data_IF_681977002511
#
_entry.id   IF_681977002511
#
_cell.length_a   1.000
_cell.length_b   1.000
_cell.length_c   1.000
_cell.angle_alpha   90.00
_cell.angle_beta   90.00
_cell.angle_gamma   90.00
#
_symmetry.space_group_name_H-M   'P 1'
#
loop_
_entity.id
_entity.type
_entity.pdbx_description
1 polymer ?
#
# COMPACT_ATOMS: atom_id res chain seq x y z
N UNK A 1 -10.65 15.18 -26.21
CA UNK A 1 -11.19 13.80 -25.31
C UNK A 1 -10.69 12.41 -25.64
N UNK A 2 -10.89 12.22 -26.28
CA UNK A 2 -10.50 10.66 -26.76
C UNK A 2 -8.73 10.58 -26.70
N UNK A 3 -7.72 11.24 -27.21
CA UNK A 3 -6.85 10.97 -27.56
C UNK A 3 -6.11 10.99 -26.05
N UNK A 4 -6.26 11.57 -24.85
CA UNK A 4 -6.31 11.96 -23.32
C UNK A 4 -6.95 10.14 -23.03
N UNK A 5 -7.84 10.15 -23.15
CA UNK A 5 -8.33 8.41 -22.87
C UNK A 5 -7.69 7.48 -23.34
N UNK A 6 -7.34 6.78 -25.06
CA UNK A 6 -6.36 6.44 -25.21
C UNK A 6 -4.89 6.36 -24.59
N UNK A 7 -4.03 7.42 -23.81
CA UNK A 7 -2.97 7.40 -23.65
C UNK A 7 -3.58 6.49 -21.86
N UNK A 8 -4.12 7.15 -21.40
CA UNK A 8 -4.59 6.57 -20.05
C UNK A 8 -4.54 5.03 -20.04
N UNK A 9 -5.31 4.51 -21.04
CA UNK A 9 -5.48 3.49 -21.28
C UNK A 9 -4.35 2.78 -21.67
N UNK A 10 -3.94 3.29 -22.59
CA UNK A 10 -2.20 2.68 -22.46
C UNK A 10 -1.41 2.64 -21.48
N UNK A 11 -1.54 3.45 -20.65
CA UNK A 11 -0.79 3.34 -19.24
C UNK A 11 -0.72 2.45 -17.94
N UNK A 12 -2.08 2.05 -17.89
CA UNK A 12 -2.89 0.75 -17.55
C UNK A 12 -2.19 0.04 -17.73
N UNK A 13 -2.21 -0.04 -19.33
CA UNK A 13 -1.91 -1.62 -19.51
C UNK A 13 -0.43 -1.80 -19.46
N UNK A 14 0.13 -0.86 -19.66
CA UNK A 14 1.82 -1.17 -19.60
C UNK A 14 2.24 -1.06 -17.80
N UNK A 15 1.21 -0.43 -17.23
CA UNK A 15 1.36 -1.03 -15.51
C UNK A 15 1.11 -2.54 -15.48
N UNK A 16 0.21 -2.85 -16.12
CA UNK A 16 -0.65 -4.21 -15.84
C UNK A 16 0.52 -5.36 -16.64
N UNK A 17 1.19 -4.72 -17.01
CA UNK A 17 2.07 -5.40 -17.98
C UNK A 17 3.93 -5.78 -17.05
N UNK A 18 3.88 -4.21 -16.25
CA UNK A 18 4.78 -4.29 -14.91
C UNK A 18 4.80 -4.83 -14.07
N UNK A 19 3.45 -5.33 -13.68
CA UNK A 19 3.46 -5.93 -12.62
C UNK A 19 3.45 -7.15 -12.32
N UNK A 20 3.29 -7.89 -13.87
CA UNK A 20 3.27 -9.17 -14.01
C UNK A 20 5.13 -9.80 -14.40
N UNK A 21 5.66 -8.57 -14.65
CA UNK A 21 7.66 -8.92 -14.59
C UNK A 21 7.29 -8.75 -13.36
N UNK A 22 7.34 -7.65 -12.50
CA UNK A 22 7.72 -7.84 -10.85
C UNK A 22 7.44 -8.83 -9.81
N UNK A 23 5.84 -9.69 -10.15
CA UNK A 23 5.88 -10.75 -9.93
C UNK A 23 6.33 -11.79 -10.03
N UNK A 24 7.31 -12.14 -11.91
CA UNK A 24 8.02 -13.52 -12.08
C UNK A 24 9.00 -13.57 -11.58
N UNK A 25 9.76 -12.31 -11.61
CA UNK A 25 10.95 -12.54 -10.76
C UNK A 25 11.65 -11.02 -9.57
N UNK A 26 10.73 -10.12 -9.60
CA UNK A 26 11.07 -9.03 -8.78
C UNK A 26 10.88 -7.77 -9.53
N UNK A 27 11.20 -6.25 -8.74
CA UNK A 27 11.57 -5.08 -9.54
C UNK A 27 13.37 -5.17 -10.26
N UNK A 28 13.93 -6.25 -10.01
CA UNK A 28 15.15 -5.98 -10.64
C UNK A 28 15.32 -6.76 -11.93
N UNK A 29 13.82 -7.20 -12.44
CA UNK A 29 13.86 -7.48 -14.07
C UNK A 29 13.27 -6.34 -14.69
N UNK A 30 12.30 -5.59 -13.50
CA UNK A 30 11.51 -4.99 -14.92
C UNK A 30 12.27 -3.24 -15.21
N UNK A 31 12.61 -3.53 -16.55
CA UNK A 31 13.58 -2.46 -17.36
C UNK A 31 12.37 -1.95 -18.30
N UNK A 32 12.43 -0.51 -18.89
CA UNK A 32 11.55 0.12 -19.49
C UNK A 32 11.69 -1.09 -20.78
N UNK A 33 13.27 -1.72 -21.60
CA UNK A 33 12.88 -2.35 -22.99
C UNK A 33 12.24 -3.79 -22.51
N UNK A 34 12.36 -4.20 -21.61
CA UNK A 34 11.54 -5.73 -21.21
C UNK A 34 9.97 -5.37 -21.28
N UNK A 35 10.05 -4.01 -20.70
CA UNK A 35 8.35 -3.68 -20.29
C UNK A 35 7.64 -3.31 -21.90
N UNK A 36 8.38 -2.72 -22.70
CA UNK A 36 8.26 -2.68 -24.13
C UNK A 36 8.15 -3.92 -24.99
N UNK A 37 9.10 -4.67 -24.68
CA UNK A 37 8.78 -6.32 -25.21
C UNK A 37 7.80 -7.19 -24.66
N UNK A 38 7.63 -7.26 -23.79
CA UNK A 38 6.16 -7.79 -22.95
C UNK A 38 4.69 -7.20 -23.32
N UNK A 39 4.86 -5.69 -23.05
CA UNK A 39 4.00 -4.83 -23.62
C UNK A 39 3.63 -4.86 -25.25
N UNK A 40 4.11 -5.42 -26.31
CA UNK A 40 4.36 -5.76 -27.59
C UNK A 40 4.16 -4.17 -28.06
N UNK A 41 4.86 -3.35 -27.77
CA UNK A 41 5.21 -1.75 -27.89
C UNK A 41 6.17 -1.52 -28.56
N UNK A 42 6.84 -0.38 -29.30
CA UNK A 42 7.86 0.68 -29.77
C UNK A 42 8.35 1.30 -28.14
N UNK A 43 9.68 0.60 -28.00
CA UNK A 43 10.27 0.99 -27.01
C UNK A 43 10.05 2.88 -26.56
N UNK A 44 10.00 3.63 -27.55
CA UNK A 44 9.70 5.19 -27.87
C UNK A 44 8.27 5.57 -27.05
N UNK A 45 6.95 4.72 -27.31
CA UNK A 45 5.75 4.95 -26.49
C UNK A 45 6.33 4.28 -24.89
N UNK A 46 6.87 3.21 -24.62
CA UNK A 46 6.98 3.08 -23.17
C UNK A 46 8.09 4.49 -22.48
N UNK A 47 8.75 5.06 -23.13
CA UNK A 47 9.53 6.42 -22.89
C UNK A 47 8.61 7.53 -22.68
N UNK A 48 7.71 7.59 -23.23
CA UNK A 48 6.38 8.51 -23.26
C UNK A 48 5.72 8.33 -22.02
N UNK A 49 5.48 7.32 -21.82
CA UNK A 49 4.50 7.23 -19.90
C UNK A 49 6.01 6.94 -19.12
N UNK A 50 7.32 7.01 -19.18
CA UNK A 50 7.51 6.48 -18.47
C UNK A 50 9.18 6.69 -18.49
N UNK A 51 9.79 7.98 -18.28
CA UNK A 51 10.91 8.03 -18.92
C UNK A 51 12.23 7.75 -18.28
N UNK A 52 11.74 7.10 -16.90
CA UNK A 52 13.16 6.31 -16.37
C UNK A 52 12.37 5.06 -15.57
N UNK A 53 13.26 4.04 -15.33
CA UNK A 53 13.16 3.42 -14.38
C UNK A 53 12.72 3.25 -13.26
N UNK A 54 12.94 4.45 -12.72
CA UNK A 54 12.63 5.31 -11.16
C UNK A 54 11.06 5.55 -11.72
N UNK A 55 11.26 6.19 -12.35
CA UNK A 55 9.33 6.60 -12.88
C UNK A 55 8.37 5.60 -12.78
N UNK A 56 8.50 4.81 -13.76
CA UNK A 56 7.84 3.61 -13.63
C UNK A 56 7.92 2.57 -12.33
N UNK A 57 8.95 2.91 -11.25
CA UNK A 57 8.86 2.11 -9.99
C UNK A 57 7.83 2.99 -9.40
N UNK A 58 7.92 4.24 -9.18
CA UNK A 58 7.51 5.63 -8.71
C UNK A 58 5.58 5.02 -8.97
N UNK A 59 5.39 5.19 -10.41
CA UNK A 59 4.09 4.54 -11.11
C UNK A 59 3.21 3.51 -10.69
N UNK A 60 4.42 2.58 -10.19
CA UNK A 60 3.67 1.35 -9.64
C UNK A 60 3.52 1.18 -8.05
N UNK A 61 4.11 1.92 -7.49
CA UNK A 61 4.45 1.91 -6.35
C UNK A 61 2.74 2.90 -6.04
N UNK A 62 2.84 4.48 -6.95
CA UNK A 62 1.41 4.90 -6.58
C UNK A 62 0.31 4.03 -7.31
N UNK A 63 0.53 3.73 -7.78
CA UNK A 63 -0.86 2.45 -7.92
C UNK A 63 -1.69 1.66 -6.73
N UNK A 64 -0.61 1.25 -6.65
CA UNK A 64 -0.65 0.15 -5.64
C UNK A 64 -1.70 1.05 -4.40
N UNK A 65 -0.81 1.94 -4.44
CA UNK A 65 -1.38 3.24 -3.15
C UNK A 65 -2.79 3.34 -2.80
N UNK A 66 -3.08 4.19 -4.14
CA UNK A 66 -3.74 4.17 -4.62
C UNK A 66 -5.15 3.55 -4.31
N UNK A 67 -4.88 1.93 -4.91
CA UNK A 67 -6.07 0.79 -5.00
C UNK A 67 -5.92 0.72 -3.24
N UNK A 68 -4.95 0.57 -2.46
CA UNK A 68 -4.82 0.08 -1.12
C UNK A 68 -5.72 1.15 -0.61
N UNK A 69 -5.76 2.58 -0.84
CA UNK A 69 -6.41 3.35 0.09
C UNK A 69 -7.56 3.46 -0.47
N UNK A 70 -8.54 2.91 -1.40
CA UNK A 70 -9.82 2.86 -1.71
C UNK A 70 -9.78 1.40 -1.25
N UNK A 71 -9.68 0.28 -1.19
CA UNK A 71 -9.61 -0.68 -0.30
C UNK A 71 -10.06 -0.39 1.21
N UNK A 72 -8.95 0.75 1.70
CA UNK A 72 -9.39 0.66 3.08
C UNK A 72 -10.16 1.62 3.71
N UNK A 73 -10.83 2.53 2.69
CA UNK A 73 -12.01 3.48 2.85
C UNK A 73 -13.22 2.40 2.34
N UNK A 74 -13.35 1.98 1.54
CA UNK A 74 -14.99 0.88 1.48
C UNK A 74 -15.09 -0.16 2.64
N UNK A 75 -13.72 -0.40 2.93
CA UNK A 75 -13.74 -1.31 4.19
C UNK A 75 -14.18 -0.46 5.96
N UNK A 76 -13.66 0.83 5.98
CA UNK A 76 -14.37 1.40 6.48
C UNK A 76 -15.63 2.07 7.01
N UNK A 77 -15.96 2.47 5.62
CA UNK A 77 -17.68 2.88 5.32
C UNK A 77 -18.60 1.33 5.37
N UNK A 78 -17.99 0.23 5.20
CA UNK A 78 -18.73 -0.79 5.82
C UNK A 78 -18.97 -1.31 7.07
N UNK A 79 -18.18 -1.07 7.98
CA UNK A 79 -17.26 -1.32 9.05
C UNK A 79 -18.72 -1.31 10.23
N UNK A 80 -18.72 -1.61 11.17
CA UNK A 80 -19.31 -1.49 12.53
C UNK A 80 -19.15 0.20 12.68
N UNK A 81 -20.31 1.32 12.89
CA UNK A 81 -19.64 2.99 13.65
C UNK A 81 -19.29 2.47 15.11
N UNK A 82 -17.81 1.99 15.30
CA UNK A 82 -17.30 1.56 16.67
C UNK A 82 -16.28 1.34 16.61
N UNK A 83 -15.53 1.89 17.62
CA UNK A 83 -13.98 1.80 17.68
C UNK A 83 -13.71 0.12 17.52
N UNK A 84 -13.98 -0.65 17.86
CA UNK A 84 -13.81 -2.31 17.17
C UNK A 84 -13.88 -2.89 16.15
N UNK A 85 -15.10 -2.28 15.53
CA UNK A 85 -15.52 -2.14 14.14
C UNK A 85 -14.48 -1.58 13.05
N UNK A 86 -14.16 0.11 13.45
CA UNK A 86 -13.15 0.37 12.98
C UNK A 86 -11.63 -0.25 13.04
N UNK A 87 -11.20 -1.16 14.15
CA UNK A 87 -10.13 -1.26 14.58
C UNK A 87 -9.96 -2.44 13.34
N UNK A 88 -11.18 -3.58 13.36
CA UNK A 88 -10.70 -4.73 12.96
C UNK A 88 -10.82 -4.37 11.40
N UNK A 89 -11.37 -3.15 10.48
CA UNK A 89 -11.36 -2.93 9.07
C UNK A 89 -10.08 -2.55 8.63
N UNK A 90 -9.36 -1.55 9.68
CA UNK A 90 -8.25 -1.47 9.64
C UNK A 90 -7.42 -2.44 9.82
N UNK A 91 -7.43 -3.61 10.67
CA UNK A 91 -6.63 -4.60 11.17
C UNK A 91 -6.35 -5.48 9.94
N UNK A 92 -7.89 -5.91 9.23
CA UNK A 92 -8.00 -6.86 8.10
C UNK A 92 -7.47 -6.52 6.94
N UNK A 93 -7.84 -4.95 6.10
CA UNK A 93 -7.16 -4.24 5.11
C UNK A 93 -5.93 -4.42 4.82
N UNK A 94 -4.91 -4.11 6.41
CA UNK A 94 -3.41 -4.12 6.31
C UNK A 94 -2.79 -5.67 6.24
N UNK A 95 -3.61 -6.42 7.19
CA UNK A 95 -2.77 -7.83 7.25
C UNK A 95 -3.06 -8.30 5.64
N UNK A 96 -4.14 -8.66 4.98
CA UNK A 96 -4.43 -8.21 3.61
C UNK A 96 -3.53 -7.93 2.53
N UNK A 97 -3.44 -6.99 2.66
CA UNK A 97 -2.81 -6.22 1.88
C UNK A 97 -0.95 -6.66 1.73
N UNK A 98 -0.76 -6.89 3.28
CA UNK A 98 0.89 -7.67 3.29
C UNK A 98 0.48 -8.77 2.78
N UNK A 99 -0.34 -9.70 2.87
CA UNK A 99 0.01 -11.04 2.51
C UNK A 99 -0.22 -11.14 1.33
N UNK A 100 -1.20 -10.42 0.78
CA UNK A 100 -1.18 -10.41 -0.99
C UNK A 100 -0.02 -9.46 -1.78
N UNK A 101 0.70 -9.03 -1.29
CA UNK A 101 1.71 -7.91 -1.99
C UNK A 101 2.92 -7.67 -1.67
N UNK A 102 2.87 -8.33 -0.25
CA UNK A 102 4.14 -8.28 0.74
C UNK A 102 5.63 -8.19 -0.13
N UNK A 103 5.92 -9.60 -1.02
CA UNK A 103 6.92 -9.71 -1.61
C UNK A 103 7.41 -8.59 -2.91
N UNK A 104 6.49 -8.00 -3.58
CA UNK A 104 6.20 -7.40 -4.83
C UNK A 104 6.72 -6.09 -4.04
N UNK A 105 6.28 -5.66 -3.04
CA UNK A 105 6.54 -4.69 -2.64
C UNK A 105 8.00 -3.97 -1.84
N UNK A 106 8.25 -5.35 -1.08
CA UNK A 106 10.02 -5.39 -1.12
C UNK A 106 10.90 -5.38 -1.83
N UNK A 107 10.35 -5.88 -3.31
CA UNK A 107 11.23 -5.78 -4.16
C UNK A 107 11.17 -4.39 -4.98
N UNK A 108 9.90 -3.91 -4.70
CA UNK A 108 9.61 -2.45 -5.64
C UNK A 108 10.59 -1.61 -4.62
N UNK A 109 10.26 -1.67 -3.11
CA UNK A 109 10.50 -0.42 -2.22
C UNK A 109 12.30 -0.67 -2.14
N UNK A 110 13.16 -1.89 -2.09
CA UNK A 110 14.49 -2.33 -2.06
C UNK A 110 14.89 -1.91 -3.37
N UNK A 111 14.29 -2.07 -4.77
CA UNK A 111 15.15 -0.66 -6.02
C UNK A 111 14.61 0.27 -6.00
N UNK A 112 13.82 1.10 -5.20
CA UNK A 112 13.78 2.23 -4.45
C UNK A 112 14.56 2.79 -3.99
N UNK A 113 15.43 2.05 -3.22
CA UNK A 113 16.60 2.74 -1.97
C UNK A 113 17.55 3.58 -2.81
N UNK A 114 18.17 4.35 -1.93
CA UNK A 114 19.36 5.81 -2.82
C UNK A 114 18.19 6.69 -3.64
N UNK A 115 16.64 6.81 -4.13
CA UNK A 115 16.15 7.69 -4.73
C UNK A 115 15.57 8.15 -3.96
N UNK A 116 16.47 9.69 -3.39
CA UNK A 116 15.13 10.62 -2.77
C UNK A 116 14.11 11.28 -2.65
N UNK A 117 13.51 11.41 -4.55
CA UNK A 117 12.50 11.25 -5.05
C UNK A 117 11.11 10.45 -4.23
N UNK A 118 11.90 8.83 -4.75
CA UNK A 118 10.89 7.63 -3.80
C UNK A 118 11.11 7.43 -2.61
N UNK A 119 11.80 8.00 -1.72
CA UNK A 119 11.69 8.08 -0.27
C UNK A 119 10.92 9.02 -0.13
N UNK A 120 10.52 10.18 -0.69
CA UNK A 120 9.49 11.13 -0.50
C UNK A 120 7.88 10.87 -0.46
N UNK A 121 8.30 9.94 -1.31
CA UNK A 121 7.03 9.16 -2.34
C UNK A 121 6.21 8.49 -0.97
N UNK A 122 7.25 7.57 -0.42
CA UNK A 122 7.25 6.47 0.40
C UNK A 122 6.55 7.38 1.68
N UNK A 123 7.30 8.09 2.48
CA UNK A 123 7.20 9.05 3.21
C UNK A 123 5.70 9.63 3.58
N UNK A 124 5.23 10.30 1.83
CA UNK A 124 4.28 10.83 1.83
C UNK A 124 2.90 10.17 1.74
N UNK A 125 2.78 8.72 1.09
CA UNK A 125 1.90 7.52 1.57
C UNK A 125 1.91 7.15 3.20
N UNK A 126 2.42 6.98 4.02
CA UNK A 126 2.89 6.48 4.93
C UNK A 126 1.91 7.55 6.00
N UNK A 127 2.11 8.66 6.02
CA UNK A 127 1.63 9.64 6.47
C UNK A 127 0.09 10.05 5.94
N UNK A 128 -0.26 9.88 4.99
CA UNK A 128 -1.98 9.64 4.45
C UNK A 128 -2.67 8.44 5.09
N UNK A 129 -1.45 7.24 4.79
CA UNK A 129 -2.23 6.31 5.30
C UNK A 129 -2.60 6.35 7.50
N UNK A 130 -1.60 6.92 7.92
CA UNK A 130 -1.83 7.27 9.11
C UNK A 130 -2.68 8.10 9.66
N UNK A 131 -2.84 9.23 8.53
CA UNK A 131 -3.96 10.46 8.82
C UNK A 131 -5.40 9.62 8.57
N UNK A 132 -5.71 9.34 7.48
CA UNK A 132 -6.77 8.45 7.31
C UNK A 132 -7.02 7.04 8.41
N UNK A 133 -6.30 6.48 8.87
CA UNK A 133 -6.67 5.77 10.04
C UNK A 133 -7.00 6.37 11.27
N UNK A 134 -6.34 7.55 11.61
CA UNK A 134 -6.43 8.56 12.68
C UNK A 134 -8.05 9.12 12.68
N UNK A 135 -7.97 9.50 10.97
CA UNK A 135 -9.78 9.76 11.22
C UNK A 135 -10.42 8.98 11.30
N UNK A 136 -10.52 8.16 11.07
CA UNK A 136 -11.87 6.81 11.36
C UNK A 136 -11.46 6.35 12.50
N UNK A 137 -10.37 6.12 13.46
CA UNK A 137 -10.68 6.01 14.65
C UNK A 137 -10.91 7.27 15.73
N UNK A 138 -10.99 8.21 15.46
CA UNK A 138 -11.01 9.72 16.23
C UNK A 138 -12.24 9.99 16.78
N UNK A 139 -13.22 9.56 15.84
CA UNK A 139 -14.47 9.88 16.49
C UNK A 139 -15.18 8.55 17.51
N UNK A 140 -14.39 7.84 18.16
CA UNK A 140 -14.57 6.44 18.79
C UNK A 140 -13.50 6.23 19.79
N UNK A 141 -12.29 7.42 19.83
CA UNK A 141 -10.79 7.24 20.83
C UNK A 141 -11.88 7.53 22.10
N UNK A 142 -11.65 7.49 23.14
CA UNK A 142 -12.07 8.42 24.73
C UNK A 142 -12.13 9.47 25.26
N UNK A 143 -10.99 10.25 25.69
CA UNK A 143 -10.40 11.37 25.85
C UNK A 143 -9.73 12.03 25.21
N UNK A 144 -8.44 11.60 24.35
CA UNK A 144 -7.63 12.41 23.60
C UNK A 144 -7.44 11.61 22.30
N UNK A 145 -6.77 12.64 21.54
CA UNK A 145 -7.02 11.97 20.09
C UNK A 145 -6.18 11.16 19.88
N UNK A 146 -5.92 10.03 19.01
CA UNK A 146 -4.93 9.57 18.92
C UNK A 146 -3.65 10.61 18.21
N UNK A 147 -2.39 10.36 19.33
CA UNK A 147 -0.96 11.17 18.48
C UNK A 147 -0.68 11.05 17.73
N UNK A 148 0.14 11.24 16.56
CA UNK A 148 1.26 10.99 15.22
C UNK A 148 2.53 9.65 16.63
N UNK A 149 2.44 9.59 17.77
CA UNK A 149 3.21 8.65 18.42
C UNK A 149 2.59 7.67 18.39
N UNK A 150 1.26 7.91 19.11
CA UNK A 150 0.37 6.16 19.19
C UNK A 150 0.13 6.00 17.70
N UNK A 151 -0.06 6.84 16.64
CA UNK A 151 -0.03 5.98 14.96
C UNK A 151 1.05 4.95 14.45
N UNK A 152 1.81 5.89 14.49
CA UNK A 152 3.68 4.99 14.85
C UNK A 152 3.70 3.98 15.45
N UNK A 153 3.10 3.61 16.70
CA UNK A 153 3.79 2.78 17.45
C UNK A 153 2.96 1.74 16.67
N UNK A 154 1.19 2.03 16.56
CA UNK A 154 0.05 0.97 16.01
C UNK A 154 0.12 0.56 14.83
N UNK A 155 0.48 1.53 14.15
CA UNK A 155 1.18 1.28 12.42
C UNK A 155 2.48 0.52 12.46
N UNK A 156 3.62 0.25 13.40
CA UNK A 156 4.90 -0.53 13.21
C UNK A 156 4.39 -1.99 14.03
N UNK A 157 3.76 -1.98 15.24
CA UNK A 157 2.90 -3.07 15.85
C UNK A 157 1.97 -4.00 14.60
N UNK A 158 1.59 -3.17 13.91
CA UNK A 158 0.50 -4.33 12.85
C UNK A 158 1.57 -4.25 11.60
N UNK A 159 2.74 -3.61 11.13
CA UNK A 159 3.39 -3.91 10.25
C UNK A 159 4.32 -5.13 10.84
N UNK A 160 4.59 -5.23 11.65
CA UNK A 160 5.29 -6.45 12.49
C UNK A 160 4.64 -7.89 12.76
N UNK A 161 3.54 -7.66 12.85
CA UNK A 161 2.19 -8.72 12.55
C UNK A 161 1.79 -9.40 11.43
N UNK A 162 1.51 -8.16 10.32
CA UNK A 162 1.06 -8.96 9.22
C UNK A 162 2.56 -9.14 8.46
N UNK A 163 3.41 -8.85 9.26
CA UNK A 163 4.52 -9.72 8.24
C UNK A 163 5.27 -10.89 8.52
N UNK A 164 4.50 -11.04 10.39
CA UNK A 164 4.45 -12.39 10.53
C UNK A 164 3.84 -13.88 10.23
N UNK A 165 2.78 -13.11 9.90
CA UNK A 165 1.55 -13.57 9.36
C UNK A 165 2.12 -14.35 7.67
N UNK A 166 2.23 -13.38 7.21
CA UNK A 166 3.15 -13.44 6.05
C UNK A 166 4.04 -14.58 5.72
N UNK A 167 4.28 -15.22 6.68
CA UNK A 167 6.12 -15.49 7.04
C UNK A 167 5.31 -17.05 7.61
N UNK A 168 4.16 -17.06 7.62
CA UNK A 168 2.90 -18.07 8.93
C UNK A 168 3.64 -18.40 9.90
N UNK A 169 4.73 -17.42 10.89
CA UNK A 169 4.93 -17.64 12.50
C UNK A 169 3.82 -17.62 12.67
N UNK A 170 2.22 -16.93 12.49
CA UNK A 170 1.40 -16.60 13.47
C UNK A 170 0.20 -16.66 12.28
N UNK A 171 -0.84 -17.08 12.51
CA UNK A 171 -2.56 -17.12 11.49
C UNK A 171 -2.68 -15.62 11.65
N UNK A 172 -3.33 -15.59 10.08
CA UNK A 172 -3.85 -14.26 9.53
C UNK A 172 -5.17 -14.09 10.66
N UNK A 173 -5.90 -14.76 11.05
CA UNK A 173 -6.75 -14.35 12.23
C UNK A 173 -6.14 -14.00 13.87
N UNK A 174 -5.12 -14.31 13.21
CA UNK A 174 -4.62 -13.94 15.09
C UNK A 174 -3.77 -12.87 14.73
N UNK A 175 -3.17 -12.46 13.88
CA UNK A 175 -2.11 -11.08 13.74
C UNK A 175 -3.60 -10.07 13.36
N UNK A 176 -4.68 -10.22 12.82
CA UNK A 176 -5.97 -9.33 12.81
C UNK A 176 -6.72 -9.05 14.39
N UNK A 177 -6.44 -10.18 14.68
CA UNK A 177 -7.18 -10.16 16.43
C UNK A 177 -6.06 -9.31 17.31
N UNK A 178 -4.85 -9.48 17.37
CA UNK A 178 -4.01 -8.42 17.76
C UNK A 178 -3.86 -7.35 17.41
N UNK A 179 -3.77 -6.97 16.15
CA UNK A 179 -3.47 -5.33 15.27
C UNK A 179 -5.11 -4.91 16.30
N UNK A 180 -6.01 -5.74 16.15
CA UNK A 180 -7.60 -4.65 16.67
C UNK A 180 -7.63 -4.57 18.23
N UNK A 181 -6.48 -5.75 19.06
CA UNK A 181 -6.97 -5.41 20.48
C UNK A 181 -5.60 -4.47 20.85
N UNK A 182 -5.06 -4.39 20.15
CA UNK A 182 -3.92 -2.97 20.23
C UNK A 182 -4.32 -2.13 20.17
N UNK A 183 -4.68 -1.54 18.83
CA UNK A 183 -6.20 -0.37 18.27
C UNK A 183 -7.03 0.28 19.74
N UNK A 184 -7.84 -1.05 19.88
CA UNK A 184 -9.04 -0.89 21.20
C UNK A 184 -8.36 -0.77 22.49
N UNK A 185 -7.26 -1.40 23.05
CA UNK A 185 -6.88 -0.95 23.98
C UNK A 185 -6.27 0.49 23.95
N UNK A 186 -5.29 0.99 23.29
CA UNK A 186 -4.68 1.97 23.49
C UNK A 186 -5.64 3.17 23.16
N UNK A 187 -6.60 2.98 22.32
CA UNK A 187 -7.65 5.03 22.37
C UNK A 187 -8.72 4.41 23.32
N UNK A 188 -9.21 3.32 24.11
CA UNK A 188 -9.91 3.14 25.18
C UNK A 188 -9.36 3.49 26.52
N UNK A 189 -8.25 3.83 26.50
CA UNK A 189 -7.85 4.15 28.02
C UNK A 189 -7.45 6.14 27.70
N UNK A 190 -8.48 6.55 28.19
CA UNK A 190 -8.53 7.85 28.56
C UNK A 190 -8.46 7.65 30.09
#
# INVERSE_FOLDING_TARGET
MQAKMRRQQRREQLLAVAWSIVREGGADLLTLGRLAERGQVAKPVVYDHFPSRPALLAALYEEFDDQQTMKLEQALEAAPRSLAGQAEAIARSHVDCVMAHGRELVSILGAIEGSLELERLKLNSEALYAKLCQAALSPYAAEEQPTNASMTALIGAAEALAQASARQDISRDEAIAEITTNIVLRLSRG
#
